data_IF_048931252676
#
_entry.id   IF_048931252676
#
_cell.length_a   1.000
_cell.length_b   1.000
_cell.length_c   1.000
_cell.angle_alpha   90.00
_cell.angle_beta   90.00
_cell.angle_gamma   90.00
#
_symmetry.space_group_name_H-M   'P 1'
#
loop_
_entity.id
_entity.type
_entity.pdbx_description
1 polymer ?
#
# COMPACT_ATOMS: atom_id res chain seq x y z
N UNK A 1 -32.62 -4.12 -19.41
CA UNK A 1 -32.58 -3.86 -18.20
C UNK A 1 -31.80 -4.56 -17.18
N UNK A 2 -30.88 -3.96 -16.96
CA UNK A 2 -29.72 -4.56 -16.05
C UNK A 2 -29.01 -3.72 -15.22
N UNK A 3 -29.65 -3.42 -13.91
CA UNK A 3 -28.92 -2.69 -12.53
C UNK A 3 -27.50 -3.56 -12.60
N UNK A 4 -26.57 -3.55 -13.34
CA UNK A 4 -25.42 -4.26 -12.29
C UNK A 4 -25.28 -3.47 -11.26
N UNK A 5 -25.98 -4.04 -9.97
CA UNK A 5 -25.88 -3.93 -8.48
C UNK A 5 -24.49 -4.01 -7.98
N UNK A 6 -24.19 -2.62 -7.27
CA UNK A 6 -22.87 -2.59 -6.81
C UNK A 6 -23.04 -3.51 -5.57
N UNK A 7 -21.95 -4.81 -5.76
CA UNK A 7 -21.58 -5.86 -5.29
C UNK A 7 -20.89 -4.94 -3.38
N UNK A 8 -21.62 -5.66 -2.49
CA UNK A 8 -20.91 -4.81 -1.21
C UNK A 8 -20.10 -6.03 -0.98
N UNK A 9 -19.31 -6.03 -1.58
CA UNK A 9 -17.35 -6.30 -0.46
C UNK A 9 -17.32 -6.05 0.84
N UNK A 10 -17.23 -7.07 1.84
CA UNK A 10 -17.09 -7.50 3.09
C UNK A 10 -15.43 -6.84 3.30
N UNK A 11 -15.40 -5.29 3.97
CA UNK A 11 -14.28 -4.66 3.56
C UNK A 11 -13.78 -5.33 5.57
N UNK A 12 -12.36 -5.45 5.92
CA UNK A 12 -12.24 -5.77 6.46
C UNK A 12 -12.21 -4.80 8.36
N UNK A 13 -12.27 -5.58 9.24
CA UNK A 13 -12.78 -4.51 10.15
C UNK A 13 -11.52 -3.51 10.46
N UNK A 14 -10.26 -3.58 10.50
CA UNK A 14 -9.15 -2.96 10.35
C UNK A 14 -9.05 -1.74 9.69
N UNK A 15 -10.26 -1.27 8.56
CA UNK A 15 -10.22 -0.66 7.45
C UNK A 15 -12.03 0.24 7.70
N UNK A 16 -11.17 1.50 7.79
CA UNK A 16 -12.53 2.53 7.92
C UNK A 16 -13.39 2.60 6.88
N UNK A 17 -14.40 1.83 6.47
CA UNK A 17 -15.40 1.90 5.56
C UNK A 17 -15.66 3.57 5.02
N UNK A 18 -15.13 3.42 3.54
CA UNK A 18 -15.35 4.85 2.83
C UNK A 18 -14.20 5.55 3.17
N UNK A 19 -13.40 5.64 4.08
CA UNK A 19 -12.27 7.01 4.39
C UNK A 19 -11.16 6.51 4.67
N UNK A 20 -10.57 4.94 4.33
CA UNK A 20 -9.17 4.73 3.91
C UNK A 20 -9.25 4.41 2.23
N UNK A 21 -8.38 4.25 1.64
CA UNK A 21 -8.04 3.80 0.20
C UNK A 21 -6.67 3.92 -0.11
N UNK A 22 -5.76 3.57 -1.00
CA UNK A 22 -4.77 3.71 -1.27
C UNK A 22 -4.05 4.50 -2.49
N UNK A 23 -3.02 5.32 -1.78
CA UNK A 23 -3.13 6.64 -2.52
C UNK A 23 -1.46 6.39 -3.96
N UNK A 24 -1.29 6.47 -4.95
CA UNK A 24 -0.04 6.11 -5.50
C UNK A 24 0.92 7.35 -5.45
N UNK A 25 2.10 7.23 -4.57
CA UNK A 25 3.07 8.44 -4.45
C UNK A 25 4.45 7.85 -4.76
N UNK A 26 4.81 8.75 -4.83
CA UNK A 26 7.07 8.43 -4.80
C UNK A 26 7.34 8.76 -3.63
N UNK A 27 8.09 7.65 -3.42
CA UNK A 27 8.93 7.66 -2.01
C UNK A 27 9.47 6.09 -1.35
N UNK A 28 10.11 5.78 -0.51
CA UNK A 28 10.37 4.91 0.11
C UNK A 28 9.64 4.25 1.68
N UNK A 29 9.65 3.47 1.94
CA UNK A 29 9.30 2.46 3.31
C UNK A 29 10.72 2.90 4.07
N UNK A 30 10.80 3.15 5.52
CA UNK A 30 11.95 3.22 6.03
C UNK A 30 11.34 2.59 7.83
N UNK A 31 12.18 2.04 8.16
CA UNK A 31 11.42 1.46 9.27
C UNK A 31 12.75 2.54 10.59
N UNK A 32 12.56 2.47 11.94
CA UNK A 32 13.72 3.02 12.61
C UNK A 32 14.60 1.47 12.82
N UNK A 33 16.04 1.94 12.82
CA UNK A 33 16.92 0.89 13.18
C UNK A 33 16.84 0.77 15.06
N UNK A 34 17.73 -0.24 15.14
CA UNK A 34 18.29 -0.68 16.81
C UNK A 34 18.66 0.40 17.29
N UNK A 35 19.76 1.27 16.32
CA UNK A 35 20.52 2.19 16.46
C UNK A 35 19.30 3.64 16.50
N UNK A 36 18.68 3.36 16.66
CA UNK A 36 17.51 4.83 16.31
C UNK A 36 17.51 5.78 14.75
N UNK A 37 18.13 4.82 13.90
CA UNK A 37 18.24 5.86 12.72
C UNK A 37 17.34 5.53 11.82
N UNK A 38 16.97 6.01 10.86
CA UNK A 38 16.00 5.50 9.76
C UNK A 38 16.59 4.63 8.48
N UNK A 39 16.11 3.45 8.20
CA UNK A 39 16.76 2.21 7.44
C UNK A 39 15.28 2.26 6.14
N UNK A 40 16.26 1.96 5.30
CA UNK A 40 14.91 1.18 3.97
C UNK A 40 14.31 0.01 4.60
N UNK A 41 13.05 -0.02 4.77
CA UNK A 41 12.14 -0.80 4.96
C UNK A 41 12.14 -2.08 4.05
N UNK A 42 12.78 -3.21 3.89
CA UNK A 42 12.72 -4.68 3.24
C UNK A 42 11.02 -4.61 3.20
N UNK A 43 10.52 -4.71 1.95
CA UNK A 43 8.79 -5.43 1.95
C UNK A 43 8.58 -6.60 2.23
N UNK A 44 7.79 -7.47 1.99
CA UNK A 44 7.50 -8.79 1.87
C UNK A 44 7.06 -8.82 0.64
N UNK A 45 7.33 -10.00 0.17
CA UNK A 45 7.44 -10.34 -0.99
C UNK A 45 6.81 -11.18 -1.80
N UNK A 46 5.82 -11.64 -2.28
CA UNK A 46 4.60 -12.60 -2.35
C UNK A 46 5.34 -12.59 -4.29
N UNK A 47 5.97 -14.04 -4.69
CA UNK A 47 5.96 -14.59 -5.96
C UNK A 47 5.26 -15.58 -6.57
N UNK A 48 4.28 -15.03 -6.37
CA UNK A 48 3.38 -16.14 -6.66
C UNK A 48 3.33 -15.86 -8.63
N UNK A 49 3.05 -16.62 -9.95
CA UNK A 49 3.39 -16.53 -10.97
C UNK A 49 2.30 -15.89 -11.65
N UNK A 50 1.00 -16.55 -11.15
CA UNK A 50 -0.38 -15.55 -11.30
C UNK A 50 -0.70 -14.43 -10.84
N UNK A 51 -0.16 -13.78 -9.89
CA UNK A 51 -0.15 -12.74 -8.89
C UNK A 51 0.28 -11.78 -9.40
N UNK A 52 -1.13 -10.52 -9.82
CA UNK A 52 -1.28 -9.37 -10.72
C UNK A 52 -1.84 -8.24 -9.64
N UNK A 53 -1.45 -6.98 -10.04
CA UNK A 53 -1.62 -5.66 -9.54
C UNK A 53 -2.58 -5.93 -7.93
N UNK A 54 -3.94 -6.25 -8.98
CA UNK A 54 -5.16 -6.06 -7.75
C UNK A 54 -5.33 -7.14 -6.79
N UNK A 55 -4.36 -8.34 -7.07
CA UNK A 55 -4.10 -9.54 -5.80
C UNK A 55 -3.17 -8.76 -5.00
N UNK A 56 -2.03 -7.70 -5.04
CA UNK A 56 -1.20 -7.10 -3.98
C UNK A 56 -1.85 -6.08 -3.47
N UNK A 57 -3.27 -5.62 -4.15
CA UNK A 57 -3.86 -4.26 -3.21
C UNK A 57 -4.77 -5.58 -2.72
N UNK A 58 -5.45 -6.79 -2.65
CA UNK A 58 -6.20 -7.51 -2.13
C UNK A 58 -5.41 -7.82 -0.73
N UNK A 59 -4.44 -8.29 -0.89
CA UNK A 59 -3.01 -8.91 0.11
C UNK A 59 -3.39 -7.72 0.78
N UNK A 60 -2.71 -6.65 0.84
CA UNK A 60 -2.44 -5.30 1.27
C UNK A 60 -3.97 -4.88 2.25
N UNK A 61 -4.74 -4.94 1.54
CA UNK A 61 -6.43 -4.43 1.68
C UNK A 61 -6.89 -5.50 2.87
N UNK A 62 -6.54 -6.88 2.49
CA UNK A 62 -7.03 -7.63 3.44
C UNK A 62 -5.99 -7.96 5.14
N UNK A 63 -4.71 -7.85 4.70
CA UNK A 63 -3.78 -7.47 6.04
C UNK A 63 -3.60 -5.99 6.91
N UNK A 64 -4.01 -5.91 8.10
CA UNK A 64 -4.80 -4.90 8.90
C UNK A 64 -2.97 -4.17 9.05
N UNK A 65 -1.91 -4.74 9.30
CA UNK A 65 -0.97 -4.28 9.60
C UNK A 65 -0.15 -3.63 7.82
N UNK A 66 -0.96 -4.14 7.31
CA UNK A 66 0.23 -3.60 5.85
C UNK A 66 -0.50 -2.20 5.76
N UNK A 67 0.54 -1.20 4.96
CA UNK A 67 0.66 0.27 4.97
C UNK A 67 1.13 0.58 3.77
N UNK A 68 1.20 -0.41 2.76
CA UNK A 68 1.14 -0.27 1.13
C UNK A 68 1.77 -1.34 0.36
N UNK A 69 1.81 -0.88 -0.92
CA UNK A 69 2.31 -2.11 -1.94
C UNK A 69 2.49 -1.35 -2.95
N UNK A 70 3.61 -2.18 -4.27
CA UNK A 70 4.36 -1.76 -5.30
C UNK A 70 3.62 -1.74 -6.42
N UNK A 71 3.36 -0.56 -7.35
CA UNK A 71 2.64 -1.02 -8.64
C UNK A 71 3.54 -1.87 -9.54
N UNK A 72 4.23 -2.71 -9.05
CA UNK A 72 4.81 -3.10 -10.51
C UNK A 72 4.57 -4.29 -11.13
N UNK A 73 3.84 -3.45 -12.45
CA UNK A 73 3.32 -3.99 -13.60
C UNK A 73 4.48 -4.52 -14.28
N UNK A 74 3.99 -6.34 -14.71
CA UNK A 74 4.83 -7.07 -15.64
C UNK A 74 4.87 -8.62 -15.38
N UNK A 75 4.88 -9.55 -16.31
CA UNK A 75 4.92 -10.66 -15.95
C UNK A 75 6.33 -11.17 -15.27
N UNK A 76 6.13 -11.99 -14.02
CA UNK A 76 7.36 -12.37 -13.14
C UNK A 76 7.60 -10.47 -11.91
N UNK A 77 6.64 -9.74 -11.93
CA UNK A 77 7.28 -8.29 -11.09
C UNK A 77 6.77 -8.90 -9.82
N UNK A 78 6.10 -9.70 -9.19
CA UNK A 78 6.00 -10.41 -7.85
C UNK A 78 4.90 -9.21 -7.00
N UNK A 79 4.11 -9.32 -6.07
CA UNK A 79 3.97 -8.37 -5.32
C UNK A 79 5.37 -7.51 -3.52
N UNK A 80 5.49 -6.91 -3.87
CA UNK A 80 5.93 -6.06 -2.80
C UNK A 80 4.82 -5.57 -2.09
N UNK A 81 4.69 -5.69 -0.61
CA UNK A 81 3.99 -4.83 0.05
C UNK A 81 4.78 -4.43 1.36
N UNK A 82 4.54 -3.23 2.15
CA UNK A 82 5.43 -2.89 3.51
C UNK A 82 4.09 -3.48 4.47
N UNK A 83 4.38 -3.55 5.62
CA UNK A 83 3.29 -4.09 6.79
C UNK A 83 3.82 -3.68 8.01
N UNK A 84 3.35 -3.71 9.21
CA UNK A 84 4.29 -3.53 10.27
C UNK A 84 4.33 -1.90 10.77
N UNK A 85 5.66 -1.98 11.94
CA UNK A 85 6.52 -0.65 11.83
C UNK A 85 7.08 0.09 10.90
N UNK A 86 6.22 0.55 9.55
CA UNK A 86 7.26 1.60 9.02
C UNK A 86 6.12 3.11 8.58
N UNK A 87 7.00 3.46 7.81
CA UNK A 87 6.74 4.61 7.96
C UNK A 87 7.37 5.07 5.97
N UNK A 88 5.90 5.84 5.49
CA UNK A 88 5.88 6.17 3.78
C UNK A 88 6.81 7.80 4.24
N UNK A 89 8.18 7.99 3.16
CA UNK A 89 8.51 8.75 2.93
C UNK A 89 8.83 9.52 2.07
N UNK A 90 7.74 10.05 1.52
CA UNK A 90 7.85 10.81 -0.29
C UNK A 90 8.65 11.50 -0.42
N UNK A 91 9.16 10.79 -2.35
CA UNK A 91 9.85 11.51 -2.37
C UNK A 91 9.84 12.78 -2.78
N UNK A 92 11.10 14.18 -2.70
CA UNK A 92 10.79 15.71 -3.04
C UNK A 92 10.23 15.80 -4.98
N UNK A 93 9.64 14.62 -5.44
CA UNK A 93 9.31 15.54 -6.91
C UNK A 93 10.15 15.37 -7.97
N UNK A 94 11.78 15.06 -7.31
CA UNK A 94 13.23 15.15 -7.91
C UNK A 94 13.64 13.82 -7.93
N UNK A 95 13.29 13.09 -7.61
CA UNK A 95 13.66 11.47 -7.22
C UNK A 95 13.65 10.77 -8.53
N UNK A 96 14.62 10.19 -9.52
CA UNK A 96 13.92 9.47 -10.59
C UNK A 96 13.44 8.36 -10.19
N UNK A 97 13.37 7.76 -8.96
CA UNK A 97 12.73 6.40 -8.85
C UNK A 97 11.13 5.80 -9.49
N UNK A 98 11.28 5.53 -10.79
CA UNK A 98 10.28 5.38 -11.61
C UNK A 98 8.92 4.02 -10.93
N UNK A 99 9.64 3.78 -9.63
CA UNK A 99 8.78 2.57 -8.67
C UNK A 99 7.93 3.35 -7.81
N UNK A 100 6.37 3.77 -8.28
CA UNK A 100 5.04 3.81 -7.85
C UNK A 100 5.00 3.18 -6.56
N UNK A 101 4.46 3.42 -5.38
CA UNK A 101 3.89 2.69 -4.16
C UNK A 101 2.46 3.19 -4.21
N UNK A 102 1.63 2.40 -3.75
CA UNK A 102 0.12 2.73 -3.32
C UNK A 102 0.62 2.61 -1.89
N UNK A 103 -0.09 3.69 -1.20
CA UNK A 103 0.30 3.97 0.19
C UNK A 103 -0.98 3.86 1.28
N UNK A 104 -1.72 3.41 1.80
CA UNK A 104 -2.46 3.81 2.39
C UNK A 104 -2.56 4.59 3.03
N UNK A 105 -3.98 5.45 2.63
CA UNK A 105 -4.54 6.62 3.16
C UNK A 105 -4.55 6.34 5.01
N UNK A 106 -4.32 7.43 5.88
CA UNK A 106 -4.75 7.44 7.03
C UNK A 106 -5.63 9.25 6.64
N UNK A 107 -6.87 9.11 7.25
CA UNK A 107 -7.46 9.93 7.08
C UNK A 107 -6.68 10.69 8.37
N UNK A 108 -6.24 12.11 8.03
CA UNK A 108 -5.77 12.69 8.93
C UNK A 108 -7.30 13.71 10.15
N UNK A 109 -7.61 13.04 11.39
CA UNK A 109 -8.50 13.29 12.08
C UNK A 109 -8.52 14.89 12.55
N UNK A 110 -7.37 15.72 12.10
CA UNK A 110 -7.44 17.25 12.14
C UNK A 110 -7.90 18.08 10.56
N UNK A 111 -8.43 17.22 9.55
CA UNK A 111 -8.81 18.08 8.52
C UNK A 111 -10.59 17.97 8.31
N UNK A 112 -11.21 18.30 9.50
CA UNK A 112 -12.81 18.10 9.52
C UNK A 112 -12.88 20.15 9.61
N UNK A 113 -12.76 20.12 8.58
CA UNK A 113 -13.58 21.64 8.13
C UNK A 113 -15.10 21.84 8.13
#
# INVERSE_FOLDING_TARGET
MDDEGCETWNQPECRLLGRQTFEQKSGVFTRMGPDGVPQLAAGVFDNRPTIGPADCRDLCWNNCDCLGYSGQEGAGSGCQYWEGNVTFNPDDGRSRSRILKYVLTKEDPSNKG
#
